data_IF_973251952609
#
_entry.id   IF_973251952609
#
_cell.length_a   1.000
_cell.length_b   1.000
_cell.length_c   1.000
_cell.angle_alpha   90.00
_cell.angle_beta   90.00
_cell.angle_gamma   90.00
#
_symmetry.space_group_name_H-M   'P 1'
#
loop_
_entity.id
_entity.type
_entity.pdbx_description
1 polymer ?
#
# COMPACT_ATOMS: atom_id res chain seq x y z
N UNK A 1 -53.56 -2.89 10.32
CA UNK A 1 -52.51 -2.55 9.78
C UNK A 1 -51.05 -2.81 10.68
N UNK A 2 -50.68 -4.15 10.05
CA UNK A 2 -49.89 -4.44 10.94
C UNK A 2 -48.90 -5.43 9.68
N UNK A 3 -48.47 -4.67 9.00
CA UNK A 3 -48.14 -5.86 7.34
C UNK A 3 -47.22 -4.73 6.97
N UNK A 4 -47.63 -3.47 7.19
CA UNK A 4 -46.69 -2.96 6.33
C UNK A 4 -45.44 -2.32 6.90
N UNK A 5 -45.03 -2.39 8.01
CA UNK A 5 -43.60 -2.15 8.71
C UNK A 5 -42.53 -2.84 8.47
N UNK A 6 -43.35 -4.09 7.98
CA UNK A 6 -41.69 -5.44 7.80
C UNK A 6 -40.70 -5.57 6.34
N UNK A 7 -41.10 -5.01 5.67
CA UNK A 7 -40.55 -4.92 4.62
C UNK A 7 -39.64 -3.88 4.03
N UNK A 8 -39.37 -2.65 5.34
CA UNK A 8 -38.62 -1.51 5.01
C UNK A 8 -37.65 -1.34 5.54
N UNK A 9 -36.85 -2.73 5.99
CA UNK A 9 -35.41 -2.93 7.14
C UNK A 9 -34.30 -3.71 6.17
N UNK A 10 -34.66 -4.11 4.33
CA UNK A 10 -33.24 -4.65 4.19
C UNK A 10 -33.04 -4.97 2.95
N UNK A 11 -32.56 -3.66 2.85
CA UNK A 11 -31.51 -2.90 1.47
C UNK A 11 -30.88 -2.02 2.07
N UNK A 12 -29.33 -3.08 2.93
CA UNK A 12 -28.06 -2.57 3.54
C UNK A 12 -27.38 -3.95 2.75
N UNK A 13 -27.48 -4.04 1.61
CA UNK A 13 -25.92 -4.76 1.67
C UNK A 13 -26.01 -4.69 -0.32
N UNK A 14 -24.88 -3.72 -0.74
CA UNK A 14 -24.12 -4.73 -2.04
C UNK A 14 -23.14 -3.47 -2.74
N UNK A 15 -23.21 -2.56 -2.08
CA UNK A 15 -22.34 -0.54 -2.43
C UNK A 15 -21.17 -1.32 -1.77
N UNK A 16 -20.12 -1.88 -2.60
CA UNK A 16 -18.99 -2.37 -1.82
C UNK A 16 -17.84 -3.11 -3.01
N UNK A 17 -18.16 -4.07 -3.66
CA UNK A 17 -17.24 -5.08 -4.42
C UNK A 17 -15.96 -4.03 -5.81
N UNK A 18 -16.23 -3.19 -6.07
CA UNK A 18 -15.88 -2.63 -6.96
C UNK A 18 -14.15 -2.48 -7.25
N UNK A 19 -13.83 -2.63 -5.88
CA UNK A 19 -12.43 -1.93 -5.34
C UNK A 19 -11.36 -3.52 -5.45
N UNK A 20 -11.79 -4.51 -4.98
CA UNK A 20 -11.38 -5.61 -4.44
C UNK A 20 -10.46 -6.26 -6.29
N UNK A 21 -11.43 -6.50 -7.24
CA UNK A 21 -11.26 -6.46 -8.75
C UNK A 21 -10.33 -5.64 -9.34
N UNK A 22 -10.54 -4.29 -8.89
CA UNK A 22 -10.03 -3.07 -9.45
C UNK A 22 -8.37 -3.09 -9.31
N UNK A 23 -7.99 -3.46 -8.20
CA UNK A 23 -6.88 -3.93 -7.21
C UNK A 23 -6.56 -5.17 -8.16
N UNK A 24 -6.81 -6.10 -7.86
CA UNK A 24 -6.77 -7.17 -8.35
C UNK A 24 -5.56 -7.04 -10.01
N UNK A 25 -6.56 -6.56 -10.70
CA UNK A 25 -6.24 -5.97 -12.25
C UNK A 25 -4.86 -5.10 -12.11
N UNK A 26 -4.32 -4.41 -10.92
CA UNK A 26 -3.07 -3.13 -10.94
C UNK A 26 -2.30 -4.31 -10.28
N UNK A 27 -2.74 -5.62 -9.55
CA UNK A 27 -1.20 -6.46 -9.52
C UNK A 27 -1.14 -7.10 -10.18
N UNK A 28 -2.03 -7.88 -11.40
CA UNK A 28 -1.81 -8.74 -12.42
C UNK A 28 -1.23 -7.83 -13.59
N UNK A 29 -0.55 -6.38 -13.55
CA UNK A 29 -0.36 -5.44 -14.15
C UNK A 29 0.99 -5.39 -14.69
N UNK A 30 1.81 -4.93 -15.98
CA UNK A 30 2.74 -5.33 -16.49
C UNK A 30 4.04 -4.68 -15.15
N UNK A 31 4.01 -3.09 -15.06
CA UNK A 31 4.20 -2.31 -14.40
C UNK A 31 4.23 -2.44 -12.75
N UNK A 32 3.57 -3.35 -12.68
CA UNK A 32 3.84 -3.51 -10.93
C UNK A 32 4.72 -3.99 -10.32
N UNK A 33 5.65 -4.78 -11.10
CA UNK A 33 6.83 -5.35 -10.27
C UNK A 33 7.81 -4.11 -10.53
N UNK A 34 7.99 -3.30 -11.23
CA UNK A 34 9.17 -1.83 -11.32
C UNK A 34 8.52 -1.24 -10.12
N UNK A 35 6.98 -0.62 -10.30
CA UNK A 35 6.50 -0.19 -9.00
C UNK A 35 7.12 -0.58 -8.11
N UNK A 36 6.34 -1.49 -7.44
CA UNK A 36 7.07 -2.50 -6.31
C UNK A 36 8.51 -2.26 -5.88
N UNK A 37 9.40 -2.32 -6.45
CA UNK A 37 10.74 -2.45 -6.59
C UNK A 37 10.97 -0.86 -5.88
N UNK A 38 10.74 -0.29 -6.71
CA UNK A 38 10.40 1.33 -6.47
C UNK A 38 10.61 1.71 -5.05
N UNK A 39 8.94 1.53 -4.46
CA UNK A 39 8.60 1.54 -3.38
C UNK A 39 8.94 0.89 -2.34
N UNK A 40 9.66 -0.06 -2.35
CA UNK A 40 10.29 -0.99 -1.57
C UNK A 40 11.94 0.17 -1.44
N UNK A 41 12.55 0.60 -2.08
CA UNK A 41 13.67 1.24 -2.55
C UNK A 41 13.30 2.81 -1.69
N UNK A 42 12.33 3.37 -1.71
CA UNK A 42 11.62 4.06 -1.43
C UNK A 42 11.19 4.26 0.02
N UNK A 43 11.35 3.19 1.01
CA UNK A 43 10.93 2.99 2.09
C UNK A 43 12.16 3.06 2.99
N UNK A 44 12.79 2.10 2.25
CA UNK A 44 14.58 2.01 2.69
C UNK A 44 15.67 3.15 2.49
N UNK A 45 14.64 4.29 2.02
CA UNK A 45 15.70 5.77 1.68
C UNK A 45 14.27 6.65 3.36
N UNK A 46 13.42 5.93 3.66
CA UNK A 46 12.88 6.72 4.36
C UNK A 46 13.20 6.14 6.04
N UNK A 47 13.72 5.28 6.13
CA UNK A 47 14.58 4.97 7.24
C UNK A 47 15.47 5.34 7.60
N UNK A 48 16.32 6.28 6.73
CA UNK A 48 17.57 6.62 7.01
C UNK A 48 17.63 8.58 7.52
N UNK A 49 17.91 7.96 8.63
CA UNK A 49 18.10 10.13 9.32
C UNK A 49 18.55 10.91 8.26
N UNK A 50 17.43 11.74 8.08
CA UNK A 50 17.44 13.15 7.51
C UNK A 50 17.31 12.97 5.93
N UNK A 51 16.90 11.60 5.54
CA UNK A 51 16.87 11.63 3.53
C UNK A 51 15.40 11.77 3.97
N UNK A 52 15.50 12.48 2.77
CA UNK A 52 13.87 13.20 1.89
C UNK A 52 13.56 12.34 0.85
N UNK A 53 14.74 11.62 0.05
CA UNK A 53 14.51 10.83 -1.23
C UNK A 53 13.70 9.85 -0.93
N UNK A 54 12.53 10.12 -2.40
CA UNK A 54 11.46 9.31 -3.08
C UNK A 54 12.06 8.31 -4.33
N UNK A 55 11.96 7.20 -4.28
CA UNK A 55 12.81 6.13 -5.63
C UNK A 55 11.34 6.12 -6.18
N UNK A 56 10.89 7.16 -7.34
CA UNK A 56 9.34 6.88 -7.65
C UNK A 56 9.90 7.55 -9.26
N UNK A 57 9.26 6.79 -10.47
CA UNK A 57 9.16 7.51 -11.29
C UNK A 57 7.65 8.18 -11.40
N UNK A 58 7.55 9.39 -12.05
CA UNK A 58 6.68 10.38 -11.44
C UNK A 58 5.73 10.01 -12.31
N UNK A 59 6.22 9.68 -13.51
CA UNK A 59 5.54 10.24 -14.97
C UNK A 59 4.87 8.26 -15.09
N UNK A 60 4.85 7.31 -14.56
CA UNK A 60 4.48 6.13 -14.18
C UNK A 60 3.64 6.04 -13.01
N UNK A 61 4.32 6.79 -11.71
CA UNK A 61 3.10 6.95 -11.05
C UNK A 61 1.83 7.95 -11.51
N UNK A 62 2.04 8.93 -11.80
CA UNK A 62 0.93 9.42 -12.24
C UNK A 62 -0.16 8.53 -13.07
N UNK A 63 0.43 7.72 -14.70
CA UNK A 63 -0.33 7.48 -15.54
C UNK A 63 -0.51 6.13 -15.76
N UNK A 64 0.40 5.14 -14.67
CA UNK A 64 -0.06 3.55 -14.55
C UNK A 64 -0.06 3.52 -13.34
N UNK A 65 -1.64 3.04 -13.27
CA UNK A 65 -2.27 2.40 -12.36
C UNK A 65 -1.75 1.07 -11.24
N UNK A 66 -0.83 0.00 -12.28
CA UNK A 66 -0.09 -1.33 -12.16
C UNK A 66 1.50 -0.39 -10.97
N UNK A 67 1.76 0.07 -11.70
CA UNK A 67 3.37 0.98 -10.77
C UNK A 67 2.55 1.64 -9.57
N UNK A 68 1.92 2.37 -9.87
CA UNK A 68 1.33 3.17 -8.47
C UNK A 68 0.96 2.12 -7.43
N UNK A 69 -0.30 1.17 -7.39
CA UNK A 69 -0.49 0.11 -6.93
C UNK A 69 0.50 -0.60 -6.33
N UNK A 70 1.53 -1.17 -7.37
CA UNK A 70 3.32 -1.80 -7.08
C UNK A 70 4.13 -0.60 -6.36
N UNK A 71 4.02 0.35 -6.29
CA UNK A 71 4.77 1.42 -5.42
C UNK A 71 4.17 1.34 -4.13
N UNK A 72 2.89 1.85 -3.97
CA UNK A 72 1.96 1.55 -2.87
C UNK A 72 2.80 0.12 -1.55
N UNK A 73 2.37 -0.60 -2.21
CA UNK A 73 2.38 -1.63 -1.64
C UNK A 73 4.33 -2.16 -1.22
N UNK A 74 4.92 -2.10 -2.55
CA UNK A 74 6.49 -2.52 -2.09
C UNK A 74 6.94 -1.57 -0.68
N UNK A 75 6.25 0.15 -0.66
CA UNK A 75 6.48 0.79 0.19
C UNK A 75 6.04 0.36 1.54
N UNK A 76 5.01 0.06 1.91
CA UNK A 76 4.46 -1.16 3.33
C UNK A 76 5.16 -1.73 3.16
N UNK A 77 5.23 -2.96 2.31
CA UNK A 77 6.00 -4.60 2.74
C UNK A 77 6.98 -4.24 3.50
N UNK A 78 8.08 -3.16 2.45
CA UNK A 78 9.66 -3.05 2.77
C UNK A 78 9.90 -2.40 4.34
N UNK A 79 8.51 -1.26 4.27
CA UNK A 79 8.63 -0.63 5.75
C UNK A 79 8.35 -1.44 7.20
N UNK A 80 7.56 -2.90 6.74
CA UNK A 80 7.13 -3.71 7.83
C UNK A 80 8.56 -4.55 8.38
N UNK A 81 8.81 -5.03 7.08
CA UNK A 81 10.29 -6.06 7.21
C UNK A 81 11.29 -5.31 8.00
N UNK A 82 11.97 -3.84 7.85
CA UNK A 82 12.07 -2.95 8.35
C UNK A 82 12.36 -2.73 10.17
N UNK A 83 11.25 -3.00 10.17
CA UNK A 83 10.60 -3.02 11.49
C UNK A 83 10.53 -4.35 12.79
N UNK A 84 10.61 -5.19 11.84
CA UNK A 84 10.41 -6.83 12.57
C UNK A 84 11.98 -7.14 12.82
N UNK A 85 12.88 -6.08 12.03
CA UNK A 85 14.28 -6.89 11.76
C UNK A 85 15.19 -6.70 13.19
N UNK A 86 15.97 -7.80 13.95
CA UNK A 86 15.93 -7.58 15.35
C UNK A 86 17.02 -6.49 15.63
N UNK A 87 17.76 -6.42 14.64
CA UNK A 87 19.02 -5.31 14.98
C UNK A 87 18.43 -4.06 15.35
N UNK A 88 17.02 -3.66 14.90
CA UNK A 88 16.73 -2.24 15.60
C UNK A 88 15.70 -2.32 16.81
N UNK A 89 15.37 -3.88 17.31
CA UNK A 89 14.91 -3.62 18.40
C UNK A 89 16.01 -3.83 19.72
N UNK A 90 17.05 -3.89 19.92
CA UNK A 90 18.07 -4.11 20.45
C UNK A 90 18.68 -2.68 20.46
N UNK A 91 19.60 -2.04 19.73
CA UNK A 91 20.53 -1.04 19.97
C UNK A 91 20.73 0.58 19.33
N UNK A 92 19.51 1.07 20.06
CA UNK A 92 19.17 2.82 19.60
C UNK A 92 20.10 3.47 20.81
N UNK A 93 20.94 2.84 21.38
CA UNK A 93 21.86 4.06 22.12
C UNK A 93 23.39 3.29 22.20
N UNK A 94 24.38 4.18 21.50
CA UNK A 94 25.60 3.92 21.60
C UNK A 94 25.99 5.38 22.09
N UNK A 95 26.22 6.21 23.38
CA UNK A 95 26.56 7.58 23.14
C UNK A 95 28.27 7.24 22.69
N UNK A 96 28.54 8.78 21.66
CA UNK A 96 29.99 8.71 21.85
C UNK A 96 30.81 9.39 23.30
#
# INVERSE_FOLDING_TARGET
>A
MALVGLLTGLTLAATGCTSMETTQQAIDGPMYPAGYADGCASAREADRAFSTKVIQDETLFKNDRSYRTGWRQGFSSCKTEQIDSPDRAGNGFEPF
#
